data_IF_695916231746
#
_entry.id   IF_695916231746
#
_cell.length_a   1.000
_cell.length_b   1.000
_cell.length_c   1.000
_cell.angle_alpha   90.00
_cell.angle_beta   90.00
_cell.angle_gamma   90.00
#
_symmetry.space_group_name_H-M   'P 1'
#
loop_
_entity.id
_entity.type
_entity.pdbx_description
1 polymer ?
#
# COMPACT_ATOMS: atom_id res chain seq x y z
N UNK A 1 14.71 -10.05 25.14
CA UNK A 1 14.18 -10.30 23.80
C UNK A 1 14.07 -11.67 23.71
N UNK A 2 13.50 -12.95 23.95
CA UNK A 2 13.83 -14.36 23.66
C UNK A 2 13.69 -14.38 22.64
N UNK A 3 14.99 -15.28 21.66
CA UNK A 3 15.17 -15.71 20.76
C UNK A 3 14.29 -17.12 20.19
N UNK A 4 13.16 -16.23 19.57
CA UNK A 4 11.68 -17.50 19.67
C UNK A 4 12.57 -18.67 18.16
N UNK A 5 12.52 -19.67 18.63
CA UNK A 5 13.20 -20.68 17.47
C UNK A 5 12.32 -21.54 16.75
N UNK A 6 12.56 -21.22 15.50
CA UNK A 6 11.30 -21.51 14.81
C UNK A 6 11.33 -23.06 14.67
N UNK A 7 10.12 -23.27 14.38
CA UNK A 7 9.68 -24.98 14.94
C UNK A 7 10.07 -25.43 13.62
N UNK A 8 10.85 -26.35 13.57
CA UNK A 8 11.99 -27.38 12.58
C UNK A 8 11.19 -28.27 11.95
N UNK A 9 9.82 -28.56 12.24
CA UNK A 9 9.05 -29.13 11.02
C UNK A 9 8.15 -28.56 10.83
N UNK A 10 7.51 -26.66 10.85
CA UNK A 10 6.66 -26.25 10.04
C UNK A 10 7.07 -26.35 8.84
N UNK A 11 6.89 -26.54 7.49
CA UNK A 11 6.94 -26.34 5.88
C UNK A 11 6.39 -24.71 5.98
N UNK A 12 6.68 -23.78 6.51
CA UNK A 12 6.33 -22.34 5.85
C UNK A 12 6.83 -22.14 4.12
N UNK A 13 7.19 -23.61 3.87
CA UNK A 13 7.51 -23.37 2.28
C UNK A 13 5.34 -23.64 1.78
N UNK A 14 4.62 -23.59 2.32
CA UNK A 14 3.23 -23.48 1.58
C UNK A 14 3.44 -22.49 0.59
N UNK A 15 4.02 -22.85 -0.50
CA UNK A 15 3.78 -22.17 -1.66
C UNK A 15 2.75 -21.61 -2.01
N UNK A 16 2.75 -20.32 -1.33
CA UNK A 16 1.48 -19.85 -2.00
C UNK A 16 0.99 -19.67 -3.63
N UNK A 17 -0.14 -20.23 -4.25
CA UNK A 17 -0.37 -20.33 -5.45
C UNK A 17 0.17 -18.72 -6.02
N UNK A 18 0.14 -18.94 -7.46
CA UNK A 18 1.10 -17.24 -7.98
C UNK A 18 -0.36 -17.39 -8.25
N UNK A 19 -0.97 -16.10 -7.98
CA UNK A 19 -1.91 -15.15 -8.16
C UNK A 19 -2.51 -15.28 -9.75
N UNK A 20 -3.92 -15.29 -9.74
CA UNK A 20 -4.49 -15.59 -11.19
C UNK A 20 -4.37 -14.39 -12.02
N UNK A 21 -4.62 -14.44 -13.26
CA UNK A 21 -4.56 -13.25 -14.04
C UNK A 21 -5.66 -12.33 -14.10
N UNK A 22 -7.01 -12.99 -13.25
CA UNK A 22 -7.67 -12.27 -12.91
C UNK A 22 -7.81 -11.72 -11.53
N UNK A 23 -7.11 -12.18 -11.04
CA UNK A 23 -6.95 -11.77 -9.58
C UNK A 23 -5.76 -10.12 -9.73
N UNK A 24 -4.89 -10.39 -10.44
CA UNK A 24 -4.14 -9.63 -10.37
C UNK A 24 -4.61 -8.05 -11.21
N UNK A 25 -5.63 -8.82 -12.36
CA UNK A 25 -6.89 -7.77 -12.92
C UNK A 25 -7.20 -7.41 -11.54
N UNK A 26 -8.04 -7.85 -10.81
CA UNK A 26 -8.63 -6.53 -9.88
C UNK A 26 -7.97 -6.21 -9.03
N UNK A 27 -7.15 -6.50 -8.28
CA UNK A 27 -5.99 -6.20 -7.39
C UNK A 27 -5.31 -4.60 -8.39
N UNK A 28 -4.88 -4.57 -9.46
CA UNK A 28 -4.31 -3.38 -10.23
C UNK A 28 -6.08 -2.38 -10.06
N UNK A 29 -6.48 -2.59 -9.97
CA UNK A 29 -8.27 -1.78 -10.62
C UNK A 29 -8.50 -1.00 -8.77
N UNK A 30 -8.00 -1.47 -7.84
CA UNK A 30 -8.04 -1.42 -6.73
C UNK A 30 -7.02 -0.26 -6.43
N UNK A 31 -5.92 -0.62 -6.50
CA UNK A 31 -4.98 0.25 -6.50
C UNK A 31 -5.07 1.44 -7.14
N UNK A 32 -5.19 1.27 -8.38
CA UNK A 32 -5.55 2.46 -9.36
C UNK A 32 -6.48 3.72 -8.62
N UNK A 33 -7.65 2.91 -8.47
CA UNK A 33 -8.90 3.42 -7.51
C UNK A 33 -8.44 4.62 -6.23
N UNK A 34 -6.91 3.65 -5.39
CA UNK A 34 -6.67 4.03 -4.16
C UNK A 34 -5.68 5.63 -4.55
N UNK A 35 -4.59 4.90 -5.70
CA UNK A 35 -3.79 6.23 -6.21
C UNK A 35 -4.19 7.57 -6.54
N UNK A 36 -5.65 7.00 -7.30
CA UNK A 36 -6.72 8.27 -7.60
C UNK A 36 -7.19 9.09 -6.47
N UNK A 37 -7.44 8.56 -5.33
CA UNK A 37 -7.93 8.73 -4.54
C UNK A 37 -6.92 9.79 -3.87
N UNK A 38 -5.90 9.29 -3.55
CA UNK A 38 -4.14 10.13 -2.86
C UNK A 38 -3.96 11.32 -3.64
N UNK A 39 -4.00 11.02 -4.97
CA UNK A 39 -3.65 12.38 -6.12
C UNK A 39 -4.03 13.93 -5.97
N UNK A 40 -5.78 13.25 -5.60
CA UNK A 40 -6.28 13.92 -5.33
C UNK A 40 -6.57 14.74 -3.98
N UNK A 41 -5.84 14.62 -2.64
CA UNK A 41 -5.74 14.51 -1.73
C UNK A 41 -4.31 15.44 -1.56
N UNK A 42 -3.16 15.03 -2.46
CA UNK A 42 -1.68 15.64 -2.42
C UNK A 42 -2.13 16.92 -2.56
N UNK A 43 -3.01 17.09 -3.83
CA UNK A 43 -3.34 18.45 -4.66
C UNK A 43 -3.78 19.38 -3.89
N UNK A 44 -4.69 19.14 -2.87
CA UNK A 44 -5.34 19.66 -1.30
C UNK A 44 -4.45 20.09 -0.85
N UNK A 45 -3.75 19.26 -0.62
CA UNK A 45 -2.88 19.40 0.60
C UNK A 45 -1.65 20.72 -0.13
N UNK A 46 -1.28 20.48 -0.90
CA UNK A 46 -0.10 21.67 -1.83
C UNK A 46 -0.64 22.76 -1.80
N UNK A 47 -2.25 23.06 -2.19
CA UNK A 47 -2.93 24.10 -1.79
C UNK A 47 -3.17 25.16 -0.52
N UNK A 48 -3.64 23.97 0.29
CA UNK A 48 -3.13 24.51 1.85
C UNK A 48 -1.81 25.28 2.08
N UNK A 49 -0.97 24.98 2.10
CA UNK A 49 0.37 25.36 2.70
C UNK A 49 0.77 26.44 1.55
N UNK A 50 0.43 27.01 0.32
CA UNK A 50 0.46 28.75 -0.02
C UNK A 50 0.12 29.58 0.44
N UNK A 51 -1.30 29.27 1.30
CA UNK A 51 -2.08 30.19 1.61
C UNK A 51 -1.66 31.00 3.27
N UNK A 52 -0.41 30.28 3.30
CA UNK A 52 -0.21 30.35 5.23
C UNK A 52 1.15 31.45 4.88
N UNK A 53 1.55 31.87 3.62
CA UNK A 53 3.10 32.74 3.40
C UNK A 53 3.00 33.67 2.49
N UNK A 54 1.42 34.34 2.55
CA UNK A 54 1.63 35.40 2.58
C UNK A 54 1.06 36.69 3.60
N UNK A 55 1.30 36.15 4.55
CA UNK A 55 1.13 37.20 5.71
C UNK A 55 2.37 37.03 7.12
N UNK A 56 3.35 37.56 6.83
CA UNK A 56 4.12 38.14 7.27
C UNK A 56 4.75 39.75 6.35
#
# INVERSE_FOLDING_TARGET
MGLIREPIDVDLSTKSEPWSEQDLSDFRKIMQGIKAKNAKRKDKASLRTNKKSQHV
#
